data_IF_242891723913
#
_entry.id   IF_242891723913
#
_cell.length_a   1.000
_cell.length_b   1.000
_cell.length_c   1.000
_cell.angle_alpha   90.00
_cell.angle_beta   90.00
_cell.angle_gamma   90.00
#
_symmetry.space_group_name_H-M   'P 1'
#
loop_
_entity.id
_entity.type
_entity.pdbx_description
1 polymer ?
#
# COMPACT_ATOMS: atom_id res chain seq x y z
N UNK A 1 -8.37 77.30 30.93
CA UNK A 1 -9.76 76.91 29.66
C UNK A 1 -9.27 76.18 28.69
N UNK A 2 -9.87 74.42 29.10
CA UNK A 2 -9.48 73.16 28.09
C UNK A 2 -8.35 72.94 27.28
N UNK A 3 -7.48 71.63 27.65
CA UNK A 3 -6.75 71.31 26.99
C UNK A 3 -7.71 70.18 26.28
N UNK A 4 -7.26 70.18 25.41
CA UNK A 4 -8.25 69.56 24.00
C UNK A 4 -7.60 68.05 23.73
N UNK A 5 -8.15 67.52 24.25
CA UNK A 5 -7.96 65.53 24.36
C UNK A 5 -8.22 65.46 23.05
N UNK A 6 -6.55 65.13 21.83
CA UNK A 6 -6.65 63.96 20.61
C UNK A 6 -7.21 62.94 21.42
N UNK A 7 -8.21 62.33 21.86
CA UNK A 7 -8.72 61.01 22.38
C UNK A 7 -9.88 60.31 20.69
N UNK A 8 -9.28 60.27 19.63
CA UNK A 8 -10.60 59.54 18.67
C UNK A 8 -10.21 58.75 17.62
N UNK A 9 -8.66 58.51 17.78
CA UNK A 9 -8.20 57.32 16.57
C UNK A 9 -7.91 56.01 17.03
N UNK A 10 -7.43 56.24 18.38
CA UNK A 10 -6.69 54.59 19.01
C UNK A 10 -7.92 53.74 18.75
N UNK A 11 -9.44 53.49 19.33
CA UNK A 11 -10.55 52.87 19.66
C UNK A 11 -10.66 52.55 17.71
N UNK A 12 -10.65 53.54 16.33
CA UNK A 12 -10.98 53.26 15.42
C UNK A 12 -9.76 52.63 14.33
N UNK A 13 -8.70 53.16 15.03
CA UNK A 13 -7.39 52.01 14.11
C UNK A 13 -7.63 50.84 14.71
N UNK A 14 -7.97 50.28 15.97
CA UNK A 14 -8.08 49.09 16.71
C UNK A 14 -9.23 48.48 16.37
N UNK A 15 -10.35 48.38 15.68
CA UNK A 15 -11.72 48.22 15.10
C UNK A 15 -11.48 47.89 13.63
N UNK A 16 -10.54 48.75 13.09
CA UNK A 16 -9.76 48.82 11.88
C UNK A 16 -9.20 47.40 11.32
N UNK A 17 -8.01 47.50 12.46
CA UNK A 17 -6.83 46.42 12.74
C UNK A 17 -7.86 45.04 13.16
N UNK A 18 -8.85 44.76 13.78
CA UNK A 18 -9.28 43.82 14.32
C UNK A 18 -9.98 43.28 13.12
N UNK A 19 -10.69 44.09 12.57
CA UNK A 19 -11.61 43.72 10.91
C UNK A 19 -10.64 43.36 10.23
N UNK A 20 -9.43 43.53 9.93
CA UNK A 20 -8.24 43.88 8.76
C UNK A 20 -7.88 42.35 9.15
N UNK A 21 -7.81 41.67 9.91
CA UNK A 21 -7.00 40.53 10.39
C UNK A 21 -7.84 39.09 9.88
N UNK A 22 -9.36 39.08 9.77
CA UNK A 22 -9.75 38.23 9.31
C UNK A 22 -9.88 38.34 7.76
N UNK A 23 -10.02 39.57 7.22
CA UNK A 23 -9.55 39.39 6.06
C UNK A 23 -8.40 39.18 5.34
N UNK A 24 -6.98 39.31 5.79
CA UNK A 24 -5.62 39.03 5.34
C UNK A 24 -5.68 37.34 5.43
N UNK A 25 -6.44 36.83 6.63
CA UNK A 25 -6.34 35.61 6.42
C UNK A 25 -7.02 34.68 5.22
N UNK A 26 -8.47 35.57 4.91
CA UNK A 26 -9.29 34.63 3.84
C UNK A 26 -8.30 35.13 2.14
N UNK A 27 -8.10 36.65 2.56
CA UNK A 27 -6.90 36.76 1.12
C UNK A 27 -6.00 35.66 1.35
N UNK A 28 -5.36 35.62 2.02
CA UNK A 28 -4.02 33.96 2.17
C UNK A 28 -4.50 33.15 1.73
N UNK A 29 -5.55 32.74 2.08
CA UNK A 29 -6.44 31.02 2.31
C UNK A 29 -6.77 31.51 0.25
N UNK A 30 -7.03 32.23 -0.08
CA UNK A 30 -7.88 32.57 -1.46
C UNK A 30 -6.49 32.72 -2.50
N UNK A 31 -5.51 33.62 -1.86
CA UNK A 31 -4.37 32.96 -3.04
C UNK A 31 -3.39 31.77 -3.27
N UNK A 32 -3.28 31.28 -1.98
CA UNK A 32 -3.06 29.45 -1.73
C UNK A 32 -3.80 29.10 -2.67
N UNK A 33 -5.11 29.00 -2.38
CA UNK A 33 -6.14 27.87 -3.26
C UNK A 33 -5.86 28.51 -4.82
N UNK A 34 -6.06 29.51 -5.59
CA UNK A 34 -5.40 29.74 -6.42
C UNK A 34 -4.31 29.26 -7.34
N UNK A 35 -2.89 29.87 -6.32
CA UNK A 35 -1.76 28.85 -6.21
C UNK A 35 -1.54 27.64 -6.86
N UNK A 36 -2.99 26.78 -6.05
CA UNK A 36 -3.04 25.21 -5.99
C UNK A 36 -3.75 24.60 -7.33
N UNK A 37 -3.93 25.89 -7.99
CA UNK A 37 -4.36 25.46 -9.62
C UNK A 37 -3.24 26.12 -10.34
N UNK A 38 -2.48 26.30 -10.11
CA UNK A 38 -1.32 26.41 -11.12
C UNK A 38 -0.63 24.87 -11.87
N UNK A 39 -0.56 25.03 -13.23
CA UNK A 39 0.19 23.71 -13.79
C UNK A 39 1.58 23.57 -12.75
N UNK A 40 1.61 22.22 -13.06
CA UNK A 40 2.98 21.87 -12.25
C UNK A 40 3.86 21.54 -12.98
N UNK A 41 5.37 21.43 -12.92
CA UNK A 41 6.49 20.72 -13.90
C UNK A 41 6.60 20.02 -13.60
N UNK A 42 7.49 19.42 -14.74
CA UNK A 42 7.79 18.08 -14.78
C UNK A 42 8.18 17.27 -13.65
N UNK A 43 9.18 18.39 -13.31
CA UNK A 43 10.25 17.74 -11.65
C UNK A 43 9.01 17.56 -10.24
N UNK A 44 8.24 18.90 -10.15
CA UNK A 44 7.13 18.68 -9.11
C UNK A 44 6.37 17.52 -9.71
N UNK A 45 6.28 17.14 -10.76
CA UNK A 45 4.89 15.62 -11.01
C UNK A 45 6.34 14.39 -10.47
N UNK A 46 7.52 14.32 -11.08
CA UNK A 46 7.60 13.35 -10.16
C UNK A 46 8.32 13.55 -9.26
N UNK A 47 8.36 14.58 -8.64
CA UNK A 47 8.89 14.59 -6.93
C UNK A 47 7.20 14.80 -6.11
N UNK A 48 5.94 14.20 -6.94
CA UNK A 48 5.15 14.12 -6.19
C UNK A 48 4.59 12.51 -6.19
N UNK A 49 5.32 11.65 -6.98
CA UNK A 49 5.58 10.41 -6.77
C UNK A 49 5.84 9.57 -5.85
N UNK A 50 5.87 8.59 -5.27
CA UNK A 50 5.96 7.98 -3.82
C UNK A 50 6.57 6.53 -4.26
N UNK A 51 7.67 5.91 -3.51
CA UNK A 51 7.90 4.55 -3.92
C UNK A 51 7.24 4.15 -2.72
N UNK A 52 6.54 2.32 -2.80
CA UNK A 52 6.27 1.93 -1.46
C UNK A 52 6.45 0.71 -1.77
N UNK A 53 7.38 0.14 -0.54
CA UNK A 53 7.55 -1.38 -0.27
C UNK A 53 6.57 -1.30 0.21
N UNK A 54 5.64 -2.64 -0.06
CA UNK A 54 4.49 -3.12 0.40
C UNK A 54 4.87 -4.74 0.94
N UNK A 55 4.48 -5.10 2.20
CA UNK A 55 4.17 -6.39 2.37
C UNK A 55 3.23 -6.79 2.86
N UNK A 56 2.89 -8.17 3.08
CA UNK A 56 1.55 -8.68 3.58
C UNK A 56 1.70 -10.28 3.41
N UNK A 57 0.84 -10.70 4.08
CA UNK A 57 0.93 -12.05 4.98
C UNK A 57 -0.37 -12.00 5.88
N UNK A 58 -0.92 -13.43 5.65
CA UNK A 58 -2.37 -13.67 6.93
C UNK A 58 -1.98 -14.01 8.00
N UNK A 59 -2.75 -14.26 9.08
CA UNK A 59 -2.54 -14.56 10.23
C UNK A 59 -3.71 -15.03 10.69
N UNK A 60 -3.73 -16.32 11.10
CA UNK A 60 -4.36 -16.93 12.56
C UNK A 60 -4.68 -16.04 13.59
N UNK A 61 -5.59 -16.16 14.15
CA UNK A 61 -5.64 -15.30 15.90
C UNK A 61 -6.85 -15.71 16.68
N UNK A 62 -6.37 -16.10 17.51
CA UNK A 62 -7.05 -16.49 18.64
C UNK A 62 -7.46 -15.47 19.93
N UNK A 63 -8.42 -15.03 20.33
CA UNK A 63 -9.20 -14.29 20.87
C UNK A 63 -7.70 -12.68 20.88
N UNK A 64 -7.91 -12.81 19.57
CA UNK A 64 -7.06 -11.50 19.15
C UNK A 64 -5.46 -11.65 18.70
N UNK A 65 -4.76 -12.53 19.37
CA UNK A 65 -3.72 -12.89 19.63
C UNK A 65 -3.22 -14.06 18.36
N UNK A 66 -2.09 -13.73 17.44
CA UNK A 66 -1.50 -14.50 16.39
C UNK A 66 -1.30 -15.77 16.67
N UNK A 67 -1.87 -17.56 16.14
CA UNK A 67 -1.34 -18.11 16.57
C UNK A 67 -0.85 -18.72 15.78
N UNK A 68 -0.68 -18.79 13.80
CA UNK A 68 -0.21 -19.29 12.66
C UNK A 68 -0.29 -17.94 12.10
N UNK A 69 0.51 -17.75 10.53
CA UNK A 69 1.04 -16.99 9.99
C UNK A 69 1.36 -18.13 8.67
N UNK A 70 0.89 -17.35 7.59
CA UNK A 70 0.57 -18.39 6.17
C UNK A 70 0.69 -17.19 4.96
N UNK A 71 0.65 -17.84 3.81
CA UNK A 71 1.24 -15.97 2.22
C UNK A 71 0.10 -16.38 1.60
N UNK A 72 -1.21 -17.48 1.72
CA UNK A 72 -2.55 -17.00 0.57
C UNK A 72 -3.68 -17.84 1.55
N UNK A 73 -4.97 -17.68 1.01
CA UNK A 73 -6.22 -17.89 2.00
C UNK A 73 -7.24 -17.86 0.31
N UNK A 74 -7.68 -19.13 0.73
CA UNK A 74 -8.56 -19.38 -0.57
C UNK A 74 -10.07 -19.32 0.49
N UNK A 75 -11.09 -18.91 -0.17
CA UNK A 75 -12.39 -18.81 0.99
C UNK A 75 -13.09 -20.39 2.07
N UNK A 76 -12.13 -21.27 1.70
CA UNK A 76 -12.23 -22.83 2.22
C UNK A 76 -11.06 -23.30 2.45
N UNK A 77 -9.84 -22.99 2.69
CA UNK A 77 -8.93 -23.35 3.19
C UNK A 77 -7.81 -22.23 3.27
N UNK A 78 -6.51 -22.19 4.02
CA UNK A 78 -5.31 -22.03 4.18
C UNK A 78 -4.51 -22.43 3.59
N UNK A 79 -3.28 -22.03 2.83
CA UNK A 79 -2.01 -22.84 2.32
C UNK A 79 -1.70 -23.26 3.45
N UNK A 80 -0.99 -24.54 2.91
CA UNK A 80 0.10 -25.26 3.67
C UNK A 80 1.56 -24.69 4.56
N UNK A 81 1.39 -23.65 3.79
CA UNK A 81 2.65 -22.90 4.36
C UNK A 81 2.69 -21.93 5.41
N UNK A 82 2.40 -22.38 6.58
CA UNK A 82 2.00 -22.15 7.65
C UNK A 82 3.02 -22.10 9.00
N UNK A 83 3.59 -20.85 9.36
CA UNK A 83 4.46 -20.68 10.37
C UNK A 83 3.94 -20.17 11.33
N UNK A 84 4.65 -20.31 12.76
CA UNK A 84 3.82 -19.23 14.11
C UNK A 84 4.68 -18.00 14.47
N UNK A 85 5.38 -17.85 13.11
CA UNK A 85 5.48 -16.11 13.24
C UNK A 85 6.13 -16.16 11.86
N UNK A 86 5.05 -14.61 11.36
CA UNK A 86 5.76 -13.98 9.81
C UNK A 86 7.19 -14.06 9.55
N UNK A 87 7.85 -14.45 8.47
CA UNK A 87 9.24 -14.88 7.64
C UNK A 87 9.27 -14.48 6.33
N UNK A 88 10.30 -14.21 5.71
CA UNK A 88 10.57 -14.26 4.32
C UNK A 88 10.01 -14.69 3.66
N UNK A 89 9.54 -16.55 3.80
CA UNK A 89 8.86 -17.49 3.12
C UNK A 89 7.39 -17.69 2.81
N UNK A 90 6.86 -16.63 3.52
CA UNK A 90 5.04 -16.62 3.81
C UNK A 90 5.03 -14.94 3.60
N UNK A 91 5.63 -13.87 3.66
CA UNK A 91 5.57 -12.75 3.21
C UNK A 91 5.95 -12.24 1.97
N UNK A 92 4.44 -12.07 1.14
CA UNK A 92 4.43 -11.34 0.08
C UNK A 92 5.31 -9.81 0.08
N UNK A 93 6.48 -9.75 -1.06
CA UNK A 93 6.76 -8.56 -0.71
C UNK A 93 6.57 -8.06 -2.36
N UNK A 94 5.81 -6.59 -2.67
CA UNK A 94 6.26 -5.91 -4.22
C UNK A 94 6.25 -4.26 -3.45
N UNK A 95 6.40 -3.99 -4.96
CA UNK A 95 6.81 -2.42 -4.58
C UNK A 95 5.59 -1.83 -5.25
N UNK A 96 5.00 -0.64 -4.64
CA UNK A 96 3.85 -0.30 -5.23
C UNK A 96 3.72 1.79 -5.71
N UNK A 97 3.33 2.11 -6.43
CA UNK A 97 3.37 3.59 -6.69
C UNK A 97 2.16 4.27 -5.99
N UNK A 98 2.51 5.68 -5.22
CA UNK A 98 1.73 6.17 -4.67
C UNK A 98 2.06 7.67 -5.24
N UNK A 99 0.92 8.54 -4.85
CA UNK A 99 1.69 10.13 -4.59
C UNK A 99 1.21 10.81 -3.79
N UNK A 100 2.18 11.68 -3.34
CA UNK A 100 2.21 12.48 -2.26
C UNK A 100 0.98 13.16 -2.56
N UNK A 101 -0.01 13.34 -1.46
CA UNK A 101 -1.35 13.74 -1.48
C UNK A 101 -1.71 15.65 0.15
N UNK A 102 -2.14 15.84 -0.48
CA UNK A 102 -2.60 17.03 0.55
C UNK A 102 -4.14 16.84 1.37
N UNK A 103 -4.41 16.84 2.20
CA UNK A 103 -5.70 16.64 3.08
C UNK A 103 -6.78 17.78 2.65
N UNK A 104 -6.34 18.89 2.25
CA UNK A 104 -7.22 20.17 1.82
C UNK A 104 -6.91 20.63 0.88
N UNK A 105 -7.75 20.80 -0.39
CA UNK A 105 -7.17 21.35 -1.47
C UNK A 105 -6.46 22.86 -1.36
N UNK A 106 -6.87 23.37 -0.50
CA UNK A 106 -6.28 24.92 -0.10
C UNK A 106 -5.56 24.96 0.64
N UNK A 107 -5.02 24.15 1.45
CA UNK A 107 -3.68 24.04 2.30
C UNK A 107 -2.56 23.07 2.30
N UNK A 108 -0.97 23.51 2.16
CA UNK A 108 -0.27 22.28 2.50
C UNK A 108 -0.49 21.22 3.72
N UNK A 109 -0.84 20.35 3.37
CA UNK A 109 -1.42 19.77 4.42
C UNK A 109 -1.14 18.02 4.27
N UNK A 110 -0.28 17.66 3.64
CA UNK A 110 0.32 16.71 3.31
C UNK A 110 0.29 15.98 4.48
N UNK A 111 1.37 16.03 5.33
CA UNK A 111 1.99 15.62 6.78
C UNK A 111 2.00 14.07 6.55
N UNK A 112 2.83 14.07 5.65
CA UNK A 112 3.25 12.29 5.24
C UNK A 112 2.47 11.09 4.79
N UNK A 113 0.84 12.18 4.29
CA UNK A 113 0.08 11.48 3.45
C UNK A 113 0.41 11.05 2.21
N UNK A 114 0.29 9.83 1.88
CA UNK A 114 0.42 9.44 0.81
C UNK A 114 -0.52 8.45 -0.33
N UNK A 115 -1.51 8.79 -1.48
CA UNK A 115 -2.45 8.02 -1.88
C UNK A 115 -1.39 7.16 -2.89
N UNK A 116 -1.99 5.67 -2.40
CA UNK A 116 -1.81 4.07 -3.14
C UNK A 116 -3.36 3.74 -3.17
N UNK A 117 -2.51 2.68 -4.02
CA UNK A 117 -3.43 1.38 -3.97
C UNK A 117 -3.19 0.97 -3.46
N UNK A 118 -4.39 -0.64 -2.89
CA UNK A 118 -4.47 -1.54 -2.02
C UNK A 118 -4.20 -2.70 -2.83
N UNK A 119 -3.28 -3.57 -3.08
CA UNK A 119 -3.29 -4.51 -4.05
C UNK A 119 -3.96 -5.72 -3.62
N UNK A 120 -4.13 -5.55 -1.56
CA UNK A 120 -5.14 -6.79 -1.20
C UNK A 120 -6.86 -6.39 -0.91
N UNK A 121 -6.94 -5.72 -1.86
CA UNK A 121 -8.36 -5.26 -1.40
C UNK A 121 -9.33 -6.25 -1.92
N UNK A 122 -9.18 -7.19 -2.85
CA UNK A 122 -10.17 -8.38 -3.26
C UNK A 122 -9.81 -9.39 -2.16
N UNK A 123 -8.27 -9.43 -1.27
CA UNK A 123 -8.35 -10.70 -0.13
C UNK A 123 -9.08 -10.23 1.13
N UNK A 124 -9.89 -8.95 1.46
CA UNK A 124 -11.01 -8.85 2.17
C UNK A 124 -11.91 -9.38 2.06
N UNK A 125 -12.51 -9.27 0.52
CA UNK A 125 -13.64 -10.13 0.22
C UNK A 125 -13.49 -11.71 0.72
N UNK A 126 -12.29 -12.30 0.44
CA UNK A 126 -12.00 -13.79 0.81
C UNK A 126 -12.00 -13.90 2.50
N UNK A 127 -11.30 -13.17 2.59
CA UNK A 127 -10.88 -13.15 4.61
C UNK A 127 -12.17 -13.02 5.28
N UNK A 128 -13.17 -12.21 4.73
CA UNK A 128 -14.68 -11.88 5.09
C UNK A 128 -15.81 -12.87 4.72
N UNK A 129 -15.39 -14.06 3.82
CA UNK A 129 -15.83 -14.88 3.63
C UNK A 129 -15.90 -16.16 4.16
N UNK A 130 -14.12 -16.45 4.30
CA UNK A 130 -13.22 -17.15 5.05
C UNK A 130 -13.76 -17.45 6.81
N UNK A 131 -13.90 -15.84 7.03
CA UNK A 131 -14.63 -15.86 8.46
C UNK A 131 -16.00 -16.31 8.96
N UNK A 132 -16.89 -15.94 7.63
CA UNK A 132 -18.05 -16.68 8.48
C UNK A 132 -18.00 -17.66 8.47
N UNK A 133 -17.51 -19.08 7.58
CA UNK A 133 -17.22 -20.37 7.92
C UNK A 133 -15.74 -20.74 8.25
N UNK A 134 -15.79 -20.13 9.61
CA UNK A 134 -13.54 -20.42 9.82
C UNK A 134 -13.80 -21.35 10.87
N UNK A 135 -14.03 -22.07 10.77
CA UNK A 135 -14.70 -23.92 11.20
C UNK A 135 -14.45 -24.75 10.05
N UNK A 136 -15.06 -24.94 8.85
CA UNK A 136 -15.12 -25.20 7.84
C UNK A 136 -13.37 -25.10 7.44
N UNK A 137 -13.23 -23.81 7.82
CA UNK A 137 -11.57 -23.48 7.05
C UNK A 137 -10.75 -24.21 7.78
N UNK A 138 -10.92 -23.91 8.66
CA UNK A 138 -10.01 -24.59 10.05
C UNK A 138 -10.13 -25.97 9.62
N UNK A 139 -10.62 -27.03 9.04
CA UNK A 139 -10.98 -28.32 9.46
C UNK A 139 -10.52 -29.11 7.83
N UNK A 140 -10.77 -28.17 6.86
CA UNK A 140 -10.27 -27.98 5.57
C UNK A 140 -8.88 -28.50 5.72
N UNK A 141 -8.53 -27.45 6.30
CA UNK A 141 -6.59 -26.61 6.35
C UNK A 141 -6.22 -28.11 6.96
N UNK A 142 -7.24 -28.66 8.43
CA UNK A 142 -5.72 -29.49 9.19
C UNK A 142 -6.20 -30.95 8.24
N UNK A 143 -7.35 -31.26 7.25
CA UNK A 143 -7.14 -32.36 6.53
C UNK A 143 -6.44 -32.40 5.82
N UNK A 144 -6.03 -31.29 4.93
CA UNK A 144 -5.36 -30.87 3.92
C UNK A 144 -3.38 -31.27 4.68
N UNK A 145 -3.50 -30.51 5.69
CA UNK A 145 -2.42 -31.28 6.27
C UNK A 145 -2.37 -32.55 6.67
N UNK A 146 -3.07 -33.12 7.04
CA UNK A 146 -2.89 -34.65 7.33
C UNK A 146 -2.58 -35.84 5.86
N UNK A 147 -3.33 -34.87 4.87
CA UNK A 147 -2.89 -35.52 3.65
C UNK A 147 -1.55 -35.28 3.31
N UNK A 148 -1.20 -33.96 3.59
CA UNK A 148 0.33 -33.46 2.97
C UNK A 148 1.56 -34.39 4.19
N UNK A 149 1.03 -34.28 5.10
CA UNK A 149 2.34 -35.58 6.26
C UNK A 149 2.25 -37.01 6.13
N UNK A 150 0.70 -37.45 5.36
CA UNK A 150 1.27 -39.31 5.01
C UNK A 150 1.74 -39.24 3.50
N UNK A 151 1.79 -37.90 2.63
CA UNK A 151 2.20 -38.32 1.59
C UNK A 151 3.91 -37.91 1.95
N UNK A 152 4.63 -37.11 2.58
CA UNK A 152 5.86 -37.07 3.28
C UNK A 152 6.07 -38.20 3.97
N UNK A 153 5.49 -39.01 4.75
CA UNK A 153 6.44 -40.06 5.14
C UNK A 153 6.16 -40.46 4.23
N UNK A 154 5.35 -41.31 3.12
CA UNK A 154 5.44 -42.45 1.89
C UNK A 154 6.88 -42.04 1.06
N UNK A 155 6.93 -40.98 0.98
CA UNK A 155 8.30 -40.55 0.48
C UNK A 155 9.41 -40.59 1.36
N UNK A 156 9.41 -40.61 2.38
CA UNK A 156 10.43 -40.88 3.69
C UNK A 156 10.95 -41.82 3.69
N UNK A 157 9.62 -43.18 3.76
CA UNK A 157 10.09 -44.77 3.39
C UNK A 157 10.72 -45.19 2.53
N UNK A 158 9.94 -44.54 1.33
CA UNK A 158 10.94 -44.88 -0.15
C UNK A 158 12.34 -44.41 -0.55
N UNK A 159 12.25 -43.42 0.29
CA UNK A 159 13.57 -42.67 0.57
C UNK A 159 14.81 -43.43 1.51
N UNK A 160 14.40 -43.93 2.52
CA UNK A 160 14.96 -44.58 3.38
C UNK A 160 15.50 -46.08 2.79
N UNK A 161 14.59 -46.76 2.24
CA UNK A 161 14.93 -47.51 1.37
C UNK A 161 15.55 -48.06 0.34
N UNK A 162 15.94 -46.64 -0.28
CA UNK A 162 17.05 -46.12 -1.41
C UNK A 162 18.53 -45.70 -0.45
N UNK A 163 18.24 -45.49 0.95
CA UNK A 163 19.29 -45.31 1.44
C UNK A 163 20.07 -46.55 2.29
N UNK A 164 19.25 -47.62 2.57
CA UNK A 164 19.34 -48.76 3.04
C UNK A 164 20.15 -49.90 2.36
N UNK A 165 19.80 -50.06 1.00
CA UNK A 165 20.36 -50.19 -0.28
C UNK A 165 21.34 -49.74 -1.00
N UNK A 166 21.97 -48.44 -0.93
CA UNK A 166 22.92 -47.84 -1.53
C UNK A 166 24.04 -47.19 -0.44
N UNK A 167 25.32 -47.34 -1.07
CA UNK A 167 26.07 -46.80 -0.30
C UNK A 167 26.58 -45.48 -0.76
N UNK A 168 27.72 -45.10 0.22
CA UNK A 168 28.70 -43.52 -0.03
C UNK A 168 29.22 -43.33 -1.55
N UNK A 169 29.43 -44.65 -1.63
CA UNK A 169 30.19 -44.70 -3.46
C UNK A 169 29.38 -44.55 -4.48
N UNK A 170 27.97 -44.62 -4.54
CA UNK A 170 26.64 -44.03 -5.32
C UNK A 170 26.77 -42.47 -5.66
N UNK A 171 26.88 -42.23 -7.07
CA UNK A 171 26.81 -40.77 -7.70
C UNK A 171 25.33 -40.30 -6.81
N UNK A 172 24.37 -40.82 -6.45
CA UNK A 172 23.29 -40.31 -6.03
C UNK A 172 23.06 -40.28 -4.51
N UNK A 173 24.48 -40.92 -3.76
CA UNK A 173 24.06 -41.08 -2.57
C UNK A 173 23.52 -39.14 -1.55
N UNK A 174 24.61 -38.84 -2.10
CA UNK A 174 25.21 -37.58 -1.41
C UNK A 174 23.31 -36.86 -1.78
N UNK A 175 22.88 -36.67 -2.81
CA UNK A 175 21.99 -36.28 -3.57
C UNK A 175 20.57 -36.73 -2.37
N UNK A 176 20.73 -37.84 -2.55
CA UNK A 176 19.20 -38.58 -1.71
C UNK A 176 19.53 -38.28 -0.64
N UNK A 177 20.88 -38.41 0.73
CA UNK A 177 20.83 -38.27 1.67
C UNK A 177 20.54 -36.01 2.21
N UNK A 178 21.08 -35.73 0.97
CA UNK A 178 20.32 -34.08 1.55
C UNK A 178 18.95 -33.98 1.28
N UNK A 179 18.39 -34.75 0.18
CA UNK A 179 17.14 -35.08 -0.05
C UNK A 179 16.06 -35.42 1.22
N UNK A 180 16.60 -36.58 2.16
CA UNK A 180 15.86 -37.13 3.25
C UNK A 180 16.24 -36.25 4.37
N UNK A 181 17.35 -35.23 4.84
CA UNK A 181 16.94 -33.95 5.49
C UNK A 181 16.29 -33.24 5.02
N UNK A 182 15.36 -32.99 3.97
CA UNK A 182 15.14 -31.58 3.30
C UNK A 182 13.32 -32.24 3.68
N UNK A 183 13.27 -33.72 3.26
CA UNK A 183 11.48 -33.93 3.33
C UNK A 183 11.76 -34.77 5.07
N UNK A 184 12.14 -34.75 6.21
CA UNK A 184 12.29 -34.69 7.35
C UNK A 184 12.08 -33.13 8.14
N UNK A 185 12.49 -32.24 7.84
CA UNK A 185 12.43 -30.80 8.33
C UNK A 185 10.78 -30.41 7.43
N UNK A 186 10.59 -30.97 6.59
CA UNK A 186 9.09 -30.47 5.39
C UNK A 186 8.36 -31.29 6.57
N UNK A 187 8.28 -32.39 7.05
CA UNK A 187 7.54 -33.27 7.66
C UNK A 187 7.18 -32.33 8.82
N UNK A 188 8.40 -32.47 9.98
CA UNK A 188 8.24 -31.69 11.34
C UNK A 188 7.50 -30.24 11.30
N UNK A 189 7.63 -29.81 10.06
CA UNK A 189 7.26 -28.44 9.56
C UNK A 189 5.54 -28.15 9.58
N UNK A 190 5.16 -29.58 8.77
CA UNK A 190 3.98 -29.94 8.63
C UNK A 190 3.18 -30.43 9.60
N UNK A 191 3.71 -30.65 10.57
CA UNK A 191 3.05 -31.41 11.86
C UNK A 191 2.54 -30.48 12.99
N UNK A 192 4.20 -29.49 13.07
CA UNK A 192 3.78 -28.62 13.72
C UNK A 192 3.07 -27.40 13.47
N UNK A 193 2.56 -26.98 12.11
CA UNK A 193 1.85 -26.38 11.66
C UNK A 193 0.20 -26.93 12.14
N UNK A 194 -0.05 -28.26 11.81
CA UNK A 194 -1.53 -29.20 12.10
C UNK A 194 -1.64 -29.17 13.80
N UNK A 195 -0.37 -28.67 14.48
CA UNK A 195 -0.82 -28.81 15.76
C UNK A 195 -1.36 -27.21 16.37
N UNK A 196 -0.29 -26.63 15.52
CA UNK A 196 -1.51 -25.11 16.04
C UNK A 196 -2.80 -24.97 15.20
N UNK A 197 -2.98 -25.26 14.30
CA UNK A 197 -4.35 -25.07 13.59
C UNK A 197 -5.61 -25.84 14.29
N UNK A 198 -5.32 -27.57 14.96
CA UNK A 198 -6.17 -28.01 15.97
C UNK A 198 -6.53 -27.26 17.05
N UNK A 199 -5.27 -26.86 17.19
CA UNK A 199 -5.25 -26.20 19.32
C UNK A 199 -6.32 -24.63 18.61
N UNK A 200 -6.66 -23.80 17.16
CA UNK A 200 -6.83 -23.32 16.65
C UNK A 200 -8.40 -23.68 16.52
N UNK A 201 -8.87 -24.57 16.45
CA UNK A 201 -10.34 -25.65 16.02
C UNK A 201 -10.84 -25.80 17.47
N UNK A 202 -9.97 -25.77 18.83
CA UNK A 202 -10.90 -25.90 19.50
C UNK A 202 -11.02 -24.72 20.78
N UNK A 203 -10.35 -23.91 20.09
CA UNK A 203 -10.66 -22.01 20.88
C UNK A 203 -12.17 -21.61 20.29
N UNK A 204 -12.39 -20.92 21.18
CA UNK A 204 -13.54 -19.44 21.37
C UNK A 204 -12.65 -18.35 20.33
N UNK A 205 -13.19 -17.29 19.52
CA UNK A 205 -13.00 -16.02 18.75
C UNK A 205 -11.93 -16.33 18.19
N UNK A 206 -12.07 -17.39 16.56
CA UNK A 206 -11.27 -17.46 16.06
C UNK A 206 -10.91 -16.71 14.96
N UNK A 207 -10.34 -15.92 14.10
CA UNK A 207 -11.20 -15.17 13.05
C UNK A 207 -9.09 -15.11 12.37
N UNK A 208 -9.11 -14.63 10.93
CA UNK A 208 -8.23 -14.65 10.19
C UNK A 208 -7.78 -13.25 9.56
N UNK A 209 -6.98 -12.21 9.67
CA UNK A 209 -6.70 -11.21 9.25
C UNK A 209 -5.40 -10.65 8.27
N UNK A 210 -5.76 -10.15 7.80
CA UNK A 210 -4.15 -9.73 6.33
C UNK A 210 -4.03 -8.88 7.36
N UNK A 211 -2.22 -8.75 7.24
CA UNK A 211 -1.09 -7.66 8.33
C UNK A 211 -0.83 -7.56 6.37
N UNK A 212 -0.80 -5.78 6.89
CA UNK A 212 -0.50 -5.20 5.68
C UNK A 212 0.44 -3.89 6.11
N UNK A 213 2.27 -4.25 5.58
CA UNK A 213 3.02 -2.89 6.04
C UNK A 213 3.31 -2.94 5.30
N UNK A 214 3.47 -1.02 5.16
CA UNK A 214 4.38 -0.24 4.32
C UNK A 214 5.26 0.80 4.59
N UNK A 215 6.07 0.42 3.57
CA UNK A 215 7.66 1.22 4.12
C UNK A 215 7.62 2.12 2.93
N UNK A 216 7.41 3.74 3.05
CA UNK A 216 8.42 4.49 1.91
C UNK A 216 9.63 4.22 1.87
N UNK A 217 10.27 4.32 0.47
CA UNK A 217 11.38 3.99 0.17
C UNK A 217 11.92 5.13 -0.85
N UNK A 218 12.48 6.01 -0.46
CA UNK A 218 13.24 7.31 -0.97
C UNK A 218 14.88 7.85 -0.82
N UNK A 219 15.23 8.28 -1.75
CA UNK A 219 16.11 8.94 -1.67
C UNK A 219 16.59 10.52 -0.81
N UNK A 220 17.09 10.89 0.17
CA UNK A 220 17.49 12.03 0.49
C UNK A 220 18.06 12.96 -0.16
N UNK A 221 18.25 13.99 0.26
CA UNK A 221 19.20 15.29 -0.05
C UNK A 221 20.40 15.02 -0.32
N UNK A 222 21.42 14.05 0.23
CA UNK A 222 22.36 13.17 0.02
C UNK A 222 22.76 12.20 -0.97
N UNK A 223 21.58 11.69 -1.40
CA UNK A 223 21.48 10.86 -2.66
C UNK A 223 21.41 9.33 -2.29
N UNK A 224 21.24 9.15 -0.39
CA UNK A 224 21.10 7.82 0.02
C UNK A 224 19.55 7.58 0.36
N UNK A 225 19.60 6.17 0.13
CA UNK A 225 18.08 5.78 0.18
C UNK A 225 17.61 5.45 1.93
N UNK A 226 16.77 6.16 1.76
CA UNK A 226 16.03 6.21 3.07
C UNK A 226 14.96 5.61 3.30
N UNK A 227 14.36 4.61 4.53
CA UNK A 227 13.56 3.95 4.77
C UNK A 227 12.26 4.31 5.67
N UNK A 228 11.24 4.89 5.62
CA UNK A 228 10.06 5.35 6.57
C UNK A 228 8.90 4.53 6.97
N UNK A 229 8.59 3.77 7.56
CA UNK A 229 7.81 3.01 8.12
C UNK A 229 6.03 3.71 8.14
N UNK A 230 5.13 3.27 7.14
CA UNK A 230 4.04 4.12 7.02
C UNK A 230 2.96 2.92 7.33
N UNK A 231 2.06 4.01 8.54
CA UNK A 231 0.30 3.61 8.99
C UNK A 231 -0.69 3.75 7.64
N UNK A 232 -1.67 2.65 7.71
CA UNK A 232 -2.58 2.79 7.16
C UNK A 232 -3.78 3.78 7.97
N UNK A 233 -4.27 4.83 7.02
CA UNK A 233 -5.01 5.67 7.68
C UNK A 233 -6.53 5.43 6.96
N UNK A 234 -6.52 5.20 6.15
CA UNK A 234 -7.81 4.42 5.47
C UNK A 234 -8.11 3.12 5.99
N UNK A 235 -9.33 2.73 6.43
CA UNK A 235 -9.89 1.63 6.92
C UNK A 235 -9.31 0.46 6.28
N UNK A 236 -9.50 -0.51 6.59
CA UNK A 236 -9.34 -1.73 6.23
C UNK A 236 -10.62 -1.98 5.01
N UNK A 237 -10.70 -2.16 3.85
CA UNK A 237 -11.70 -2.72 3.22
C UNK A 237 -11.20 -3.21 1.75
N UNK A 238 -12.84 -3.25 1.07
CA UNK A 238 -12.57 -3.60 -0.49
C UNK A 238 -12.72 -2.59 -1.30
N UNK A 239 -11.66 -1.54 -0.97
CA UNK A 239 -11.83 -0.32 -1.64
C UNK A 239 -10.66 -0.61 -2.64
N UNK A 240 -10.05 -0.31 -3.72
CA UNK A 240 -8.90 0.36 -4.39
C UNK A 240 -7.78 0.97 -4.24
N UNK A 241 -8.12 1.78 -3.04
CA UNK A 241 -7.58 2.88 -3.28
C UNK A 241 -7.36 3.45 -1.27
N UNK A 242 -6.33 3.81 -0.74
CA UNK A 242 -5.51 4.01 0.51
C UNK A 242 -5.16 5.12 0.79
N UNK A 243 -5.34 5.73 1.60
CA UNK A 243 -4.10 6.90 2.25
C UNK A 243 -3.36 5.99 3.18
N UNK A 244 -2.11 6.40 3.49
CA UNK A 244 -1.24 5.88 4.03
C UNK A 244 -0.68 6.84 4.54
N UNK A 245 0.32 7.09 5.87
CA UNK A 245 0.81 8.17 6.32
C UNK A 245 2.07 7.79 6.51
N UNK A 246 2.97 8.47 6.72
CA UNK A 246 4.73 8.39 7.55
C UNK A 246 4.28 8.37 8.99
N UNK A 247 5.27 7.19 9.66
CA UNK A 247 5.03 7.26 11.35
C UNK A 247 5.59 8.43 11.54
N UNK A 248 6.82 9.36 11.38
CA UNK A 248 6.77 10.32 11.74
C UNK A 248 5.89 12.07 11.28
N UNK A 249 4.50 11.63 10.86
CA UNK A 249 4.10 12.06 9.81
C UNK A 249 4.64 13.42 9.24
N UNK A 250 6.12 13.36 8.47
CA UNK A 250 6.85 13.91 8.22
C UNK A 250 6.93 13.90 6.17
N UNK A 251 6.47 14.85 5.76
CA UNK A 251 7.14 14.74 4.19
C UNK A 251 7.94 15.04 3.77
N UNK A 252 9.17 14.71 3.06
CA UNK A 252 10.46 14.64 2.52
C UNK A 252 10.61 15.58 1.64
N UNK A 253 12.06 17.21 2.54
CA UNK A 253 11.99 17.92 1.40
C UNK A 253 12.12 18.09 0.07
N UNK A 254 12.28 16.67 -0.83
CA UNK A 254 12.12 16.86 -1.77
C UNK A 254 10.59 16.79 -2.71
N UNK A 255 9.95 15.91 -1.64
CA UNK A 255 8.64 15.74 -2.04
C UNK A 255 7.84 16.66 -2.51
N UNK A 256 7.09 16.61 -3.64
CA UNK A 256 6.27 17.96 -3.92
C UNK A 256 4.59 17.31 -4.02
N UNK A 257 3.82 17.08 -3.12
CA UNK A 257 2.80 16.65 -2.74
C UNK A 257 1.41 17.39 -3.81
N UNK A 258 0.31 16.47 -4.14
CA UNK A 258 -0.55 17.57 -4.83
C UNK A 258 -1.98 17.98 -4.08
N UNK A 259 -2.94 18.38 -4.71
CA UNK A 259 -3.95 18.73 -4.41
C UNK A 259 -4.84 17.81 -5.28
N UNK A 260 -5.71 17.23 -4.58
CA UNK A 260 -7.09 16.60 -5.09
C UNK A 260 -8.38 17.55 -5.24
N UNK A 261 -7.99 18.54 -6.26
CA UNK A 261 -9.25 19.59 -6.00
C UNK A 261 -10.64 18.59 -6.75
N UNK A 262 -11.54 19.15 -6.17
CA UNK A 262 -12.73 18.97 -6.54
C UNK A 262 -13.92 19.90 -7.60
N UNK A 263 -13.65 20.80 -7.86
CA UNK A 263 -13.88 21.16 -8.70
C UNK A 263 -12.44 22.49 -9.89
N UNK A 264 -13.02 22.75 -11.33
CA UNK A 264 -12.38 22.94 -12.21
C UNK A 264 -11.12 21.93 -12.80
N UNK A 265 -11.32 20.58 -12.15
CA UNK A 265 -10.35 19.69 -12.78
C UNK A 265 -10.54 19.08 -13.84
N UNK A 266 -9.95 18.79 -15.02
CA UNK A 266 -9.63 17.94 -16.09
C UNK A 266 -10.52 17.33 -16.03
N UNK A 267 -11.93 16.99 -17.23
CA UNK A 267 -12.96 16.10 -17.16
C UNK A 267 -12.25 14.38 -17.42
N UNK A 268 -12.05 13.50 -16.72
CA UNK A 268 -11.33 12.26 -18.08
C UNK A 268 -11.71 12.02 -18.95
N UNK A 269 -12.98 12.57 -19.19
CA UNK A 269 -13.44 11.55 -20.74
C UNK A 269 -13.38 12.16 -22.11
N UNK A 270 -12.96 13.40 -22.08
CA UNK A 270 -12.23 13.94 -23.21
C UNK A 270 -11.20 13.10 -23.91
N UNK A 271 -10.98 13.15 -25.19
CA UNK A 271 -9.45 12.74 -25.57
C UNK A 271 -8.73 14.00 -25.25
N UNK A 272 -7.31 13.74 -24.79
CA UNK A 272 -6.10 14.66 -24.81
C UNK A 272 -4.96 14.14 -24.68
N UNK A 273 -3.67 14.56 -24.48
CA UNK A 273 -2.51 14.45 -24.31
C UNK A 273 -2.32 14.39 -22.75
N UNK A 274 -1.73 13.42 -22.36
CA UNK A 274 -1.49 13.71 -20.79
C UNK A 274 0.07 12.87 -20.17
N UNK A 275 0.47 13.60 -19.20
CA UNK A 275 1.86 13.57 -18.68
C UNK A 275 1.24 12.20 -17.35
N UNK A 276 1.86 10.84 -17.08
CA UNK A 276 2.15 9.97 -15.93
C UNK A 276 3.34 10.33 -15.43
N UNK A 277 3.44 10.51 -14.17
CA UNK A 277 3.84 10.43 -12.97
C UNK A 277 4.24 9.29 -12.29
N UNK A 278 5.05 8.51 -11.97
CA UNK A 278 5.33 7.40 -11.72
C UNK A 278 7.05 6.70 -11.35
N UNK A 279 6.79 5.62 -10.83
CA UNK A 279 8.01 4.57 -10.40
C UNK A 279 8.18 3.73 -11.58
N UNK A 280 8.46 3.69 -12.51
CA UNK A 280 8.41 2.69 -13.74
C UNK A 280 9.14 1.73 -13.20
N UNK A 281 7.91 0.20 -14.06
CA UNK A 281 8.42 -1.22 -13.52
C UNK A 281 8.63 -1.86 -11.95
N UNK A 282 7.62 -0.35 -10.94
CA UNK A 282 8.34 -1.18 -9.20
C UNK A 282 7.26 -1.87 -9.43
N UNK A 283 6.26 -2.74 -10.19
CA UNK A 283 5.28 -3.85 -9.91
C UNK A 283 6.16 -5.24 -10.66
N UNK A 284 7.35 -5.25 -11.43
CA UNK A 284 7.77 -5.97 -11.73
C UNK A 284 9.13 -7.08 -10.66
N UNK A 285 8.95 -7.62 -10.77
CA UNK A 285 10.07 -9.33 -10.30
C UNK A 285 11.27 -8.50 -10.36
N UNK A 286 12.04 -8.57 -9.18
CA UNK A 286 13.47 -7.69 -9.23
C UNK A 286 13.82 -6.54 -9.25
N UNK A 287 12.84 -5.90 -8.96
CA UNK A 287 12.69 -4.32 -9.08
C UNK A 287 13.84 -3.64 -8.08
N UNK A 288 14.70 -3.10 -8.67
CA UNK A 288 15.78 -2.75 -7.65
C UNK A 288 15.47 -0.98 -7.25
N UNK A 289 15.03 -1.48 -6.20
CA UNK A 289 14.30 -0.27 -5.49
C UNK A 289 15.35 0.69 -5.39
N UNK A 290 16.88 0.60 -4.83
CA UNK A 290 17.84 1.55 -4.25
C UNK A 290 18.16 2.64 -5.06
N UNK A 291 18.62 2.08 -5.95
CA UNK A 291 18.03 2.97 -7.76
C UNK A 291 17.62 3.39 -8.16
N UNK A 292 15.86 3.16 -7.44
CA UNK A 292 14.82 3.71 -8.17
C UNK A 292 14.62 5.33 -8.34
N UNK A 293 14.04 5.88 -9.39
CA UNK A 293 14.06 7.38 -9.43
C UNK A 293 12.22 7.26 -10.36
N UNK A 294 11.71 8.80 -9.73
CA UNK A 294 10.47 8.89 -10.08
C UNK A 294 10.54 9.14 -11.72
N UNK A 295 9.90 8.88 -13.06
CA UNK A 295 9.38 9.75 -14.10
C UNK A 295 8.14 9.61 -14.62
N UNK A 296 8.40 10.85 -15.80
CA UNK A 296 7.08 10.83 -15.97
C UNK A 296 6.75 10.72 -17.57
N UNK A 297 5.93 10.04 -18.26
CA UNK A 297 5.53 9.88 -19.67
C UNK A 297 4.50 10.22 -19.84
N UNK A 298 4.35 10.41 -21.42
CA UNK A 298 3.52 11.10 -22.49
C UNK A 298 2.79 10.10 -22.39
N UNK A 299 1.67 10.35 -23.27
CA UNK A 299 0.71 9.28 -23.38
C UNK A 299 -0.73 10.16 -23.61
N UNK A 300 -1.64 9.09 -24.32
CA UNK A 300 -3.36 10.30 -24.32
C UNK A 300 -4.19 9.76 -24.14
N UNK A 301 -4.89 10.63 -23.29
CA UNK A 301 -6.24 9.59 -22.66
C UNK A 301 -7.44 9.50 -23.68
N UNK A 302 -7.74 8.06 -24.24
CA UNK A 302 -8.95 8.21 -24.79
C UNK A 302 -10.70 8.75 -23.75
N UNK A 303 -11.51 9.36 -25.00
CA UNK A 303 -12.70 9.82 -24.52
C UNK A 303 -13.72 9.27 -23.59
N UNK A 304 -13.10 8.19 -23.24
CA UNK A 304 -13.19 7.25 -21.83
C UNK A 304 -12.74 6.88 -20.79
N UNK A 305 -12.07 8.05 -20.53
CA UNK A 305 -11.01 7.94 -19.32
C UNK A 305 -9.84 6.99 -19.28
N UNK A 306 -9.71 5.96 -20.08
CA UNK A 306 -8.40 4.97 -20.00
C UNK A 306 -7.20 6.03 -20.88
N UNK A 307 -6.37 5.23 -20.23
CA UNK A 307 -4.73 5.90 -21.02
C UNK A 307 -4.02 5.28 -22.20
N UNK A 308 -3.70 5.25 -22.93
CA UNK A 308 -2.82 4.22 -23.91
C UNK A 308 -1.61 4.34 -23.16
N UNK A 309 -0.84 4.98 -22.00
CA UNK A 309 0.30 4.41 -21.17
C UNK A 309 0.47 3.13 -20.66
N UNK A 310 1.77 1.97 -21.04
CA UNK A 310 1.54 0.94 -20.85
C UNK A 310 1.74 0.77 -18.94
N UNK A 311 0.79 -0.40 -18.51
CA UNK A 311 0.91 -0.29 -17.01
C UNK A 311 2.33 -0.40 -16.49
N UNK A 312 3.55 -0.79 -17.14
CA UNK A 312 5.09 -1.00 -16.81
C UNK A 312 5.81 0.67 -16.55
N UNK A 313 4.61 1.60 -17.28
CA UNK A 313 5.00 3.10 -17.17
C UNK A 313 4.13 3.66 -16.32
N UNK A 314 2.57 3.41 -16.39
CA UNK A 314 1.74 3.78 -15.81
C UNK A 314 0.86 2.95 -14.76
N UNK A 315 1.91 2.36 -13.09
CA UNK A 315 1.81 1.44 -12.70
C UNK A 315 0.68 2.19 -11.57
N UNK A 316 -0.45 1.24 -11.13
CA UNK A 316 -1.47 1.12 -10.53
C UNK A 316 -0.96 2.45 -9.30
N UNK A 317 -1.98 3.32 -9.37
CA UNK A 317 -1.51 4.27 -8.34
C UNK A 317 -0.72 5.51 -8.81
N UNK A 318 -0.44 5.75 -9.54
CA UNK A 318 0.78 6.98 -10.97
C UNK A 318 -0.09 7.87 -10.61
N UNK A 319 0.25 9.10 -10.49
CA UNK A 319 -0.77 10.31 -10.69
C UNK A 319 -0.89 10.74 -12.16
N UNK A 320 -1.50 11.22 -12.73
CA UNK A 320 -2.51 11.41 -14.37
C UNK A 320 -2.27 13.23 -14.07
N UNK A 321 -1.72 13.77 -15.57
CA UNK A 321 -1.79 15.10 -15.17
C UNK A 321 -1.72 15.24 -16.95
N UNK A 322 -2.37 16.38 -16.99
CA UNK A 322 -2.82 16.91 -18.68
C UNK A 322 -1.72 17.40 -19.00
N UNK A 323 -1.44 17.46 -20.35
CA UNK A 323 -0.20 18.08 -20.85
C UNK A 323 0.40 19.41 -20.16
N UNK A 324 -0.36 20.23 -20.00
CA UNK A 324 0.09 21.63 -19.57
C UNK A 324 0.14 21.01 -17.88
N UNK A 325 0.12 20.04 -17.47
CA UNK A 325 0.53 19.68 -16.18
C UNK A 325 -0.64 20.23 -14.92
N UNK A 326 -1.62 20.25 -14.87
CA UNK A 326 -3.09 19.90 -14.00
C UNK A 326 -3.47 18.64 -14.09
N UNK A 327 -3.41 18.40 -12.69
CA UNK A 327 -3.67 17.15 -12.14
C UNK A 327 -5.15 16.89 -12.28
N UNK A 328 -5.51 15.51 -13.09
CA UNK A 328 -6.67 14.93 -13.51
C UNK A 328 -7.22 13.97 -12.55
N UNK A 329 -6.14 12.78 -12.15
CA UNK A 329 -6.19 11.77 -10.86
C UNK A 329 -5.39 10.78 -11.16
N UNK A 330 -5.80 9.50 -10.71
CA UNK A 330 -4.54 8.16 -10.48
C UNK A 330 -4.96 7.08 -11.77
N UNK A 331 -4.20 6.66 -11.95
CA UNK A 331 -4.23 5.63 -13.03
C UNK A 331 -4.49 4.52 -12.54
N UNK A 332 -5.42 3.87 -12.52
CA UNK A 332 -5.86 2.22 -11.96
C UNK A 332 -6.18 1.45 -13.16
N UNK A 333 -5.69 0.55 -13.41
CA UNK A 333 -6.24 -0.72 -14.32
C UNK A 333 -6.40 -0.02 -15.41
N UNK A 334 -5.66 0.95 -16.11
CA UNK A 334 -5.18 1.59 -17.42
C UNK A 334 -6.69 2.76 -17.53
N UNK A 335 -7.02 2.87 -16.32
CA UNK A 335 -8.20 4.21 -16.39
C UNK A 335 -7.95 5.10 -15.40
N UNK A 336 -8.02 6.85 -15.93
CA UNK A 336 -8.20 7.87 -14.93
C UNK A 336 -8.83 7.54 -14.16
N UNK A 337 -8.94 7.73 -12.64
CA UNK A 337 -9.98 7.80 -11.56
C UNK A 337 -9.82 9.68 -10.92
N UNK A 338 -10.58 9.99 -11.67
CA UNK A 338 -11.08 11.00 -11.39
C UNK A 338 -10.79 11.65 -9.75
N UNK A 339 -10.23 12.98 -9.45
CA UNK A 339 -9.92 13.42 -8.13
C UNK A 339 -11.15 13.65 -7.55
N UNK A 340 -12.52 13.45 -8.06
CA UNK A 340 -13.72 13.75 -7.99
C UNK A 340 -13.95 12.64 -6.84
N UNK A 341 -13.22 11.65 -7.40
CA UNK A 341 -13.39 10.08 -7.15
C UNK A 341 -13.25 10.43 -4.85
N UNK A 342 -12.35 11.20 -4.78
CA UNK A 342 -11.75 10.87 -3.43
C UNK A 342 -12.84 11.86 -2.36
N UNK A 343 -12.92 12.78 -3.13
CA UNK A 343 -14.35 13.69 -2.24
C UNK A 343 -13.14 15.00 -1.56
N UNK A 344 -14.17 15.70 -1.12
CA UNK A 344 -13.40 16.83 -0.58
C UNK A 344 -12.81 16.32 0.78
N UNK A 345 -11.41 16.99 0.81
CA UNK A 345 -10.55 16.93 2.22
C UNK A 345 -10.53 15.28 2.21
N UNK A 346 -10.71 14.32 1.19
CA UNK A 346 -10.29 12.75 1.14
C UNK A 346 -11.74 12.53 1.73
N UNK A 347 -12.56 13.20 2.65
CA UNK A 347 -13.73 12.40 2.93
C UNK A 347 -14.11 10.89 2.61
N UNK A 348 -13.58 10.03 1.53
CA UNK A 348 -14.47 8.84 0.63
C UNK A 348 -13.58 8.07 1.44
N UNK A 349 -11.88 8.40 1.73
CA UNK A 349 -11.17 7.67 2.03
C UNK A 349 -10.56 7.24 3.76
N UNK A 350 -10.95 8.65 4.22
CA UNK A 350 -10.24 8.69 5.62
C UNK A 350 -11.85 8.56 6.49
N UNK A 351 -11.48 8.22 7.69
CA UNK A 351 -12.43 7.96 8.60
C UNK A 351 -13.44 8.96 9.21
#
# INVERSE_FOLDING_TARGET
>A
MKLMRKSTNRKRVLRITLQSLPALLVAIVLIIYVVSFLPRSTEQMQQGSALIEYKSYYELTVQGKPVACFDSLTDSCMSENITPQADSSITRREFINGCWVSKYAFVPSCCGRILTTAPDSMAYKTIAEANKNIEIVIKNTAEKLERSIKSLNKKEEELKYYLSVHNVSDDGYNTMAYLAGRLQKQMDQAKKALENIQKAETAKQTSIKLVSKYTLVYRDTADKVVRIACNAITPASKKPFRIIQTSDESTPDNASPTYLHQWLTPATGTSRDIIVASYPGCQLNMYDADGAKAATFSGKANGRGRHDVPPFLAPDGAAVYTSDGRMMGISYKGTIISTRHFGLALKNLLP
#
